data_IF_815711717239
#
_entry.id   IF_815711717239
#
_cell.length_a   1.000
_cell.length_b   1.000
_cell.length_c   1.000
_cell.angle_alpha   90.00
_cell.angle_beta   90.00
_cell.angle_gamma   90.00
#
_symmetry.space_group_name_H-M   'P 1'
#
loop_
_entity.id
_entity.type
_entity.pdbx_description
1 polymer ?
#
# COMPACT_ATOMS: atom_id res chain seq x y z
N UNK A 1 16.14 -65.30 -15.98
CA UNK A 1 15.87 -64.50 -14.87
C UNK A 1 16.18 -63.23 -15.54
N UNK A 2 14.95 -62.87 -16.29
CA UNK A 2 14.72 -61.55 -16.65
C UNK A 2 13.04 -61.26 -16.28
N UNK A 3 13.02 -61.13 -15.42
CA UNK A 3 11.80 -61.07 -14.72
C UNK A 3 11.50 -59.52 -13.67
N UNK A 4 12.76 -59.90 -13.32
CA UNK A 4 12.92 -59.16 -11.68
C UNK A 4 14.00 -57.25 -11.80
N UNK A 5 14.32 -57.22 -12.84
CA UNK A 5 14.71 -55.70 -13.41
C UNK A 5 13.71 -54.71 -13.65
N UNK A 6 12.29 -55.21 -14.46
CA UNK A 6 11.37 -54.12 -14.47
C UNK A 6 10.63 -53.89 -13.27
N UNK A 7 10.64 -54.28 -12.06
CA UNK A 7 10.03 -54.49 -10.54
C UNK A 7 10.94 -52.56 -10.46
N UNK A 8 12.87 -53.21 -10.49
CA UNK A 8 13.47 -52.56 -9.69
C UNK A 8 13.32 -50.81 -10.48
N UNK A 9 13.01 -51.16 -11.78
CA UNK A 9 13.24 -49.11 -12.48
C UNK A 9 12.12 -48.94 -12.50
N UNK A 10 10.95 -49.66 -12.40
CA UNK A 10 9.54 -48.87 -11.71
C UNK A 10 9.32 -48.26 -9.98
N UNK A 11 10.16 -48.58 -9.36
CA UNK A 11 10.90 -48.21 -7.74
C UNK A 11 11.38 -46.65 -7.88
N UNK A 12 12.00 -46.97 -8.58
CA UNK A 12 13.08 -45.35 -9.31
C UNK A 12 12.50 -44.32 -9.81
N UNK A 13 11.69 -44.31 -10.63
CA UNK A 13 10.42 -43.46 -11.52
C UNK A 13 10.09 -42.69 -10.49
N UNK A 14 8.93 -43.51 -9.08
CA UNK A 14 8.28 -43.05 -8.19
C UNK A 14 9.31 -41.78 -7.25
N UNK A 15 10.27 -42.06 -6.97
CA UNK A 15 10.76 -41.00 -6.19
C UNK A 15 11.12 -39.53 -6.56
N UNK A 16 10.48 -39.39 -7.71
CA UNK A 16 10.87 -38.07 -8.40
C UNK A 16 9.85 -36.98 -8.15
N UNK A 17 9.27 -36.92 -7.00
CA UNK A 17 8.67 -35.90 -6.52
C UNK A 17 9.49 -35.18 -5.55
N UNK A 18 9.71 -33.40 -7.10
CA UNK A 18 10.82 -32.69 -6.33
C UNK A 18 10.32 -32.09 -5.10
N UNK A 19 11.06 -32.18 -3.97
CA UNK A 19 10.51 -31.83 -2.72
C UNK A 19 11.18 -30.57 -2.88
N UNK A 20 10.38 -29.56 -2.79
CA UNK A 20 10.16 -27.73 -3.60
C UNK A 20 11.20 -27.60 -2.03
N UNK A 21 12.16 -26.86 -2.58
CA UNK A 21 13.37 -26.41 -1.13
C UNK A 21 12.20 -25.31 -0.13
N UNK A 22 13.17 -25.47 1.17
CA UNK A 22 12.07 -24.70 2.07
C UNK A 22 12.57 -22.96 1.36
N UNK A 23 13.31 -22.89 0.79
CA UNK A 23 13.05 -21.83 0.40
C UNK A 23 12.58 -21.46 -1.02
N UNK A 24 12.04 -21.98 -1.92
CA UNK A 24 10.49 -21.89 -2.56
C UNK A 24 9.19 -22.17 -2.04
N UNK A 25 9.23 -22.73 -0.69
CA UNK A 25 8.28 -22.78 -0.01
C UNK A 25 7.80 -21.43 0.84
N UNK A 26 9.13 -20.59 1.04
CA UNK A 26 9.08 -19.87 1.48
C UNK A 26 8.66 -18.50 0.94
N UNK A 27 9.05 -18.83 -0.44
CA UNK A 27 8.92 -17.76 -1.34
C UNK A 27 7.37 -17.67 -1.86
N UNK A 28 6.69 -18.43 -1.61
CA UNK A 28 5.51 -18.99 -2.55
C UNK A 28 4.44 -18.32 -1.22
N UNK A 29 5.01 -18.37 -0.10
CA UNK A 29 4.09 -17.88 1.27
C UNK A 29 3.95 -16.51 1.13
N UNK A 30 5.13 -15.96 1.23
CA UNK A 30 4.72 -14.54 0.91
C UNK A 30 4.11 -14.07 -0.84
N UNK A 31 4.61 -15.05 -1.54
CA UNK A 31 3.82 -13.86 -2.82
C UNK A 31 2.47 -14.45 -2.88
N UNK A 32 2.02 -15.67 -2.11
CA UNK A 32 0.13 -15.85 -1.87
C UNK A 32 0.02 -14.99 -0.77
N UNK A 33 0.55 -14.67 0.49
CA UNK A 33 -0.02 -13.33 1.44
C UNK A 33 -0.02 -11.80 0.67
N UNK A 34 0.59 -11.67 -0.20
CA UNK A 34 0.29 -10.46 -0.82
C UNK A 34 -0.33 -10.60 -1.91
N UNK A 35 -0.62 -11.57 -2.71
CA UNK A 35 -1.93 -11.43 -3.64
C UNK A 35 -3.13 -11.50 -2.69
N UNK A 36 -3.35 -12.22 -1.82
CA UNK A 36 -4.50 -12.42 -0.77
C UNK A 36 -4.81 -10.87 -0.41
N UNK A 37 -3.87 -10.24 0.21
CA UNK A 37 -3.87 -8.95 0.68
C UNK A 37 -3.79 -7.40 -0.01
N UNK A 38 -3.49 -7.45 -1.07
CA UNK A 38 -3.19 -6.60 -1.99
C UNK A 38 -4.71 -5.98 -2.59
N UNK A 39 -5.56 -6.35 -2.87
CA UNK A 39 -7.16 -6.35 -3.28
C UNK A 39 -7.45 -5.42 -2.04
N UNK A 40 -7.11 -5.06 -0.55
CA UNK A 40 -7.77 -4.53 0.47
C UNK A 40 -6.12 -3.07 0.33
N UNK A 41 -5.42 -3.26 -0.18
CA UNK A 41 -4.30 -2.14 0.21
C UNK A 41 -4.58 -0.99 -1.07
N UNK A 42 -4.80 0.37 -0.59
CA UNK A 42 -5.21 0.99 -1.71
C UNK A 42 -3.75 2.15 -1.70
N UNK A 43 -3.75 2.92 -3.02
CA UNK A 43 -2.95 4.14 -3.08
C UNK A 43 -3.69 5.69 -2.88
N UNK A 44 -3.66 6.40 -1.69
CA UNK A 44 -4.34 7.37 -1.57
C UNK A 44 -3.35 8.48 -2.35
N UNK A 45 -4.20 9.70 -3.18
CA UNK A 45 -3.58 10.50 -3.97
C UNK A 45 -4.32 11.75 -3.51
N UNK A 46 -3.86 12.61 -2.51
CA UNK A 46 -4.10 13.97 -2.39
C UNK A 46 -3.57 15.40 -3.09
N UNK A 47 -5.22 16.22 -3.41
CA UNK A 47 -4.09 17.33 -3.88
C UNK A 47 -4.68 18.90 -2.68
N UNK A 48 -3.91 19.83 -2.34
CA UNK A 48 -4.07 20.99 -1.88
C UNK A 48 -3.96 21.87 -2.75
N UNK A 49 -5.29 22.75 -3.14
CA UNK A 49 -5.08 24.15 -4.20
C UNK A 49 -4.32 25.20 -3.15
N UNK A 50 -3.09 25.68 -3.32
CA UNK A 50 -2.87 27.19 -2.67
C UNK A 50 -3.29 28.18 -3.97
N UNK A 51 -3.69 29.28 -3.48
CA UNK A 51 -4.06 29.94 -4.22
C UNK A 51 -3.27 31.34 -3.76
N UNK A 52 -2.50 31.59 -4.33
CA UNK A 52 -1.17 32.89 -4.10
C UNK A 52 -1.94 33.89 -4.59
N UNK A 53 -1.87 34.65 -3.39
CA UNK A 53 -2.13 36.14 -3.41
C UNK A 53 -0.75 36.99 -4.13
N UNK A 54 -1.24 37.47 -5.14
CA UNK A 54 -0.23 38.47 -5.67
C UNK A 54 0.48 39.40 -4.70
N UNK A 55 0.08 39.82 -4.51
CA UNK A 55 0.54 40.88 -3.07
C UNK A 55 1.52 40.14 -2.13
N UNK A 56 1.51 38.99 -1.42
CA UNK A 56 2.34 38.33 -0.45
C UNK A 56 3.72 37.26 -1.34
N UNK A 57 4.51 38.08 -1.19
CA UNK A 57 5.76 37.68 -2.24
C UNK A 57 7.00 37.27 -0.79
N UNK A 58 6.92 36.40 0.39
CA UNK A 58 7.40 36.24 1.48
C UNK A 58 7.06 34.83 1.73
N UNK A 59 7.29 33.68 0.79
CA UNK A 59 7.61 31.95 1.33
C UNK A 59 9.29 31.78 0.92
N UNK A 60 9.50 31.29 2.23
CA UNK A 60 11.24 30.62 1.76
C UNK A 60 11.21 29.29 1.45
N UNK A 61 10.00 28.84 1.32
CA UNK A 61 10.02 26.82 1.54
C UNK A 61 10.37 26.67 0.04
N UNK A 62 10.06 27.74 -1.33
CA UNK A 62 10.24 27.51 -2.65
C UNK A 62 11.58 27.03 -3.27
N UNK A 63 12.38 27.33 -2.16
CA UNK A 63 14.20 27.29 -2.40
C UNK A 63 14.63 26.18 -1.86
N UNK A 64 14.33 25.18 -1.40
CA UNK A 64 14.25 23.65 -0.84
C UNK A 64 14.22 22.39 -1.76
N UNK A 65 13.09 22.66 -2.50
CA UNK A 65 12.60 21.53 -3.19
C UNK A 65 12.85 21.95 -4.81
N UNK A 66 13.25 22.50 -5.19
CA UNK A 66 14.11 22.68 -6.86
C UNK A 66 12.91 22.04 -7.72
N UNK A 67 11.72 22.90 -7.81
CA UNK A 67 10.39 22.14 -8.73
C UNK A 67 10.96 23.34 -10.12
N UNK A 68 11.01 22.64 -10.95
CA UNK A 68 11.18 23.30 -12.13
C UNK A 68 10.03 24.03 -12.71
N UNK A 69 10.74 25.29 -13.33
CA UNK A 69 9.62 26.57 -13.87
C UNK A 69 9.84 26.44 -15.58
N UNK A 70 8.05 25.90 -15.69
CA UNK A 70 7.66 25.96 -16.88
C UNK A 70 6.52 27.33 -16.49
N UNK A 71 7.39 28.11 -17.88
CA UNK A 71 7.67 29.79 -17.99
C UNK A 71 5.87 29.19 -19.01
N UNK A 72 4.72 29.47 -18.20
CA UNK A 72 3.47 29.79 -19.41
C UNK A 72 2.81 31.07 -18.38
N UNK A 73 2.57 32.40 -18.98
CA UNK A 73 2.33 33.50 -18.27
C UNK A 73 0.34 32.93 -18.56
N UNK A 74 -0.39 33.14 -17.42
CA UNK A 74 -1.76 33.47 -17.25
C UNK A 74 -1.79 33.17 -15.80
N UNK A 75 -2.27 34.53 -15.61
CA UNK A 75 -2.84 35.65 -14.38
C UNK A 75 -3.74 35.04 -12.86
N UNK A 76 -3.78 34.10 -13.31
CA UNK A 76 -4.62 33.14 -12.08
C UNK A 76 -3.54 31.44 -11.65
N UNK A 77 -2.22 31.57 -10.82
CA UNK A 77 -1.69 30.65 -10.50
C UNK A 77 -2.20 29.88 -9.42
N UNK A 78 -2.99 28.76 -9.81
CA UNK A 78 -3.35 27.78 -8.91
C UNK A 78 -1.95 26.96 -8.38
N UNK A 79 -1.44 26.75 -7.39
CA UNK A 79 -0.27 25.99 -7.52
C UNK A 79 -0.76 24.53 -6.47
N UNK A 80 -1.35 23.64 -7.59
CA UNK A 80 -1.61 22.42 -6.79
C UNK A 80 -0.16 21.62 -5.98
N UNK A 81 -0.35 20.92 -4.65
CA UNK A 81 0.39 20.17 -4.16
C UNK A 81 -0.03 19.00 -4.13
N UNK A 82 1.05 17.80 -4.22
CA UNK A 82 0.22 16.51 -4.24
C UNK A 82 1.23 15.62 -3.73
N UNK A 83 0.17 14.94 -2.71
CA UNK A 83 0.97 14.42 -1.57
C UNK A 83 0.42 12.52 -2.20
N UNK A 84 1.21 11.31 -1.55
CA UNK A 84 0.81 10.00 -2.06
C UNK A 84 1.17 9.46 -0.63
N UNK A 85 0.53 8.40 -0.32
CA UNK A 85 0.10 7.53 0.72
C UNK A 85 -0.51 5.94 0.60
N UNK A 86 -0.71 5.44 1.17
CA UNK A 86 -1.33 4.17 1.40
C UNK A 86 -2.65 4.37 2.34
N UNK A 87 -3.49 3.59 2.10
CA UNK A 87 -4.12 2.93 2.75
C UNK A 87 -4.62 1.58 3.15
N UNK A 88 -5.55 1.22 3.95
CA UNK A 88 -6.15 -0.07 4.02
C UNK A 88 -7.62 0.19 4.36
N UNK A 89 -8.15 -1.19 3.55
CA UNK A 89 -9.64 -0.97 3.53
C UNK A 89 -10.34 -1.84 4.73
N UNK A 90 -10.73 -1.62 5.68
CA UNK A 90 -11.00 -2.12 7.35
C UNK A 90 -12.36 -2.58 6.90
N UNK A 91 -13.62 -2.38 6.35
CA UNK A 91 -14.69 -2.45 6.16
C UNK A 91 -15.04 -2.41 4.47
N UNK A 92 -15.38 -3.69 3.95
CA UNK A 92 -15.65 -3.51 2.56
C UNK A 92 -17.31 -2.65 2.00
N UNK A 93 -17.75 -2.90 3.52
CA UNK A 93 -19.64 -2.86 3.56
C UNK A 93 -19.20 -0.97 3.66
N UNK A 94 -18.68 -0.25 4.54
CA UNK A 94 -19.40 0.71 4.84
C UNK A 94 -18.01 1.92 4.13
N UNK A 95 -16.92 1.08 2.82
CA UNK A 95 -16.03 1.85 2.83
C UNK A 95 -14.97 2.39 3.27
N UNK A 96 -15.00 1.70 4.48
CA UNK A 96 -14.03 2.54 5.76
C UNK A 96 -12.05 2.14 5.35
N UNK A 97 -11.31 3.06 4.90
CA UNK A 97 -10.15 2.86 4.72
C UNK A 97 -9.13 3.74 5.80
N UNK A 98 -8.36 2.72 6.52
CA UNK A 98 -7.22 3.29 7.34
C UNK A 98 -5.91 4.11 6.98
N UNK A 99 -5.89 5.09 7.01
CA UNK A 99 -4.41 5.64 6.55
C UNK A 99 -3.66 6.64 7.78
N UNK A 100 -2.51 7.21 7.47
CA UNK A 100 -1.87 8.37 8.34
C UNK A 100 -2.66 9.79 8.36
N UNK A 101 -2.58 10.00 9.49
CA UNK A 101 -2.92 11.49 9.36
C UNK A 101 -2.60 12.66 8.51
N UNK A 102 -0.98 12.83 8.58
CA UNK A 102 -0.34 13.13 7.87
C UNK A 102 -0.39 13.53 6.12
N UNK A 103 -0.79 11.90 5.84
CA UNK A 103 -0.90 11.50 4.19
C UNK A 103 -2.65 13.32 3.76
N UNK A 104 -3.63 13.01 4.38
CA UNK A 104 -4.75 13.78 4.29
C UNK A 104 -5.33 15.00 5.20
N UNK A 105 -4.09 15.53 6.61
CA UNK A 105 -4.62 16.44 6.62
C UNK A 105 -4.49 17.91 6.08
N UNK A 106 -5.27 18.72 6.34
CA UNK A 106 -5.52 20.31 5.43
C UNK A 106 -5.12 19.85 3.91
N UNK A 107 -5.53 18.92 3.46
CA UNK A 107 -5.96 18.79 2.15
C UNK A 107 -7.30 18.99 1.29
N UNK A 108 -7.52 19.71 0.23
CA UNK A 108 -8.74 19.96 -0.48
C UNK A 108 -9.39 19.00 -1.11
N UNK A 109 -8.57 18.22 -1.66
CA UNK A 109 -9.18 16.82 -2.38
C UNK A 109 -7.92 15.51 -1.88
N UNK A 110 -8.91 14.20 -1.73
CA UNK A 110 -8.42 12.86 -1.59
C UNK A 110 -9.27 12.37 -2.47
N UNK A 111 -8.47 11.40 -3.17
CA UNK A 111 -8.63 10.14 -4.03
C UNK A 111 -7.95 8.90 -3.82
N UNK A 112 -8.89 7.68 -3.44
CA UNK A 112 -8.21 6.60 -3.19
C UNK A 112 -8.38 5.81 -4.41
N UNK A 113 -7.12 5.17 -5.03
CA UNK A 113 -7.16 4.53 -6.07
C UNK A 113 -7.12 2.50 -6.07
N UNK A 114 -7.87 1.51 -6.28
CA UNK A 114 -7.69 0.51 -5.69
C UNK A 114 -6.79 -0.03 -6.51
N UNK A 115 -6.52 -1.57 -6.30
CA UNK A 115 -5.29 -2.24 -7.22
C UNK A 115 -6.08 -2.68 -8.46
N UNK A 116 -7.31 -2.80 -8.71
CA UNK A 116 -7.79 -2.71 -10.27
C UNK A 116 -7.72 -1.88 -11.01
N UNK A 117 -7.52 -0.07 -10.20
CA UNK A 117 -7.22 0.97 -11.11
C UNK A 117 -8.72 1.78 -11.17
N UNK A 118 -9.95 1.26 -9.87
CA UNK A 118 -11.21 2.43 -9.74
C UNK A 118 -10.32 3.32 -8.89
N UNK A 119 -11.14 3.88 -9.45
CA UNK A 119 -10.79 5.64 -8.31
C UNK A 119 -12.16 5.94 -7.62
N UNK A 120 -11.96 6.46 -6.33
CA UNK A 120 -13.19 6.35 -5.89
C UNK A 120 -12.50 8.30 -5.28
N UNK A 121 -13.21 9.33 -4.72
CA UNK A 121 -13.46 10.49 -3.95
C UNK A 121 -13.41 10.17 -2.73
N UNK A 122 -12.67 10.64 -1.47
CA UNK A 122 -12.91 10.24 -0.08
C UNK A 122 -13.11 11.20 0.37
N UNK A 123 -13.84 11.29 1.78
CA UNK A 123 -14.08 11.90 2.82
C UNK A 123 -13.40 11.52 3.89
N UNK A 124 -13.13 12.35 4.85
CA UNK A 124 -12.18 12.33 6.13
C UNK A 124 -13.41 12.09 7.20
N UNK A 125 -13.50 10.82 7.54
CA UNK A 125 -14.14 10.24 8.57
C UNK A 125 -13.88 10.81 9.99
N UNK A 126 -12.84 10.92 10.16
CA UNK A 126 -11.97 11.24 11.76
C UNK A 126 -10.64 10.77 11.39
N UNK A 127 -9.91 11.89 12.17
CA UNK A 127 -8.74 11.96 12.04
C UNK A 127 -8.05 12.02 13.71
N UNK A 128 -6.99 11.58 14.35
CA UNK A 128 -6.04 11.56 15.43
C UNK A 128 -4.72 11.95 15.47
N UNK A 129 -4.15 13.28 15.33
CA UNK A 129 -2.99 13.58 14.89
C UNK A 129 -1.81 13.38 15.83
N UNK A 130 -2.12 12.92 16.65
CA UNK A 130 -1.29 11.98 18.04
C UNK A 130 -1.13 10.88 17.49
N UNK A 131 -2.09 10.01 17.23
CA UNK A 131 -1.29 8.68 16.75
C UNK A 131 -1.28 8.61 15.40
N UNK A 132 -1.22 9.73 14.68
CA UNK A 132 -0.89 9.75 12.71
C UNK A 132 -1.58 8.58 12.45
N UNK A 133 -3.28 8.75 12.43
CA UNK A 133 -4.09 7.94 12.04
C UNK A 133 -5.67 8.76 11.58
N UNK A 134 -6.02 8.38 10.51
CA UNK A 134 -7.15 8.53 9.67
C UNK A 134 -8.03 8.26 9.25
N UNK A 135 -9.16 7.63 9.26
CA UNK A 135 -10.10 7.00 8.71
C UNK A 135 -10.76 7.72 7.22
N UNK A 136 -10.66 7.32 6.39
CA UNK A 136 -11.57 8.11 4.92
C UNK A 136 -12.57 6.88 4.75
N UNK A 137 -13.66 7.23 4.30
CA UNK A 137 -15.31 6.56 3.68
C UNK A 137 -14.93 7.03 2.37
N UNK A 138 -15.31 5.61 0.90
CA UNK A 138 -15.63 5.99 -0.30
C UNK A 138 -16.39 5.32 -0.11
N UNK A 139 -17.40 5.65 -1.46
CA UNK A 139 -18.45 4.94 -1.93
C UNK A 139 -18.41 4.09 -2.99
N UNK A 140 -18.23 3.06 -3.06
CA UNK A 140 -18.26 1.65 -4.02
C UNK A 140 -18.46 0.21 -3.49
N UNK A 141 -19.15 -0.61 -4.95
CA UNK A 141 -19.42 -1.58 -4.48
C UNK A 141 -17.62 -2.67 -5.03
N UNK A 142 -18.03 -4.15 -4.13
CA UNK A 142 -16.84 -4.92 -4.45
C UNK A 142 -15.43 -4.55 -4.17
N UNK A 143 -15.74 -4.29 -2.94
CA UNK A 143 -14.67 -3.62 -1.87
C UNK A 143 -13.77 -5.11 -1.18
N UNK A 144 -12.42 -5.17 -0.96
CA UNK A 144 -12.17 -6.29 -0.19
C UNK A 144 -11.59 -5.64 0.48
N UNK A 145 -11.91 -5.88 2.45
CA UNK A 145 -11.57 -5.37 3.20
C UNK A 145 -10.21 -6.84 4.19
N UNK A 146 -9.38 -6.17 4.99
CA UNK A 146 -8.44 -7.13 5.60
C UNK A 146 -9.20 -7.45 6.48
N UNK A 147 -8.48 -8.54 6.71
CA UNK A 147 -8.35 -9.33 8.09
C UNK A 147 -7.74 -8.92 9.18
N UNK A 148 -7.95 -7.95 10.52
CA UNK A 148 -7.85 -7.41 11.68
C UNK A 148 -6.98 -8.26 11.98
N UNK A 149 -5.81 -8.51 12.70
CA UNK A 149 -4.99 -9.44 13.59
C UNK A 149 -4.88 -9.23 14.97
N UNK A 150 -4.60 -9.78 15.81
CA UNK A 150 -4.10 -9.32 16.93
C UNK A 150 -2.49 -9.20 17.35
N UNK A 151 -1.85 -8.02 17.87
CA UNK A 151 -0.85 -7.46 17.33
C UNK A 151 -0.11 -8.12 18.87
N UNK A 152 -1.00 -8.30 20.22
CA UNK A 152 -0.79 -8.96 21.25
C UNK A 152 -0.05 -10.13 21.14
N UNK A 153 -0.21 -10.84 20.20
CA UNK A 153 0.09 -12.33 20.05
C UNK A 153 1.16 -12.36 19.45
N UNK A 154 1.62 -11.21 18.88
CA UNK A 154 2.88 -11.22 17.89
C UNK A 154 4.27 -11.63 19.39
N UNK A 155 5.36 -12.45 18.27
CA UNK A 155 6.42 -12.66 18.80
C UNK A 155 7.65 -12.06 18.17
N UNK A 156 8.75 -11.54 19.12
CA UNK A 156 9.65 -11.15 18.60
C UNK A 156 10.57 -12.12 17.67
N UNK A 157 11.24 -12.09 16.34
CA UNK A 157 11.29 -12.91 15.58
C UNK A 157 10.67 -13.51 14.16
N UNK A 158 9.49 -13.21 14.42
CA UNK A 158 8.46 -13.34 13.83
C UNK A 158 8.53 -12.98 12.61
N UNK A 159 8.48 -13.33 11.11
CA UNK A 159 8.30 -12.69 9.58
C UNK A 159 6.83 -11.88 9.86
N UNK A 160 7.34 -10.57 8.97
CA UNK A 160 6.28 -9.84 8.91
C UNK A 160 6.42 -9.50 7.30
N UNK A 161 5.16 -8.73 6.71
CA UNK A 161 5.57 -8.22 5.40
C UNK A 161 4.95 -6.49 5.33
N UNK A 162 5.42 -5.78 5.09
CA UNK A 162 4.36 -4.38 5.05
C UNK A 162 4.54 -4.43 3.08
N UNK A 163 3.56 -3.96 3.08
CA UNK A 163 2.52 -3.43 1.49
C UNK A 163 2.11 -2.01 1.43
N UNK A 164 2.22 -1.43 0.70
CA UNK A 164 2.03 0.36 0.54
C UNK A 164 2.52 0.54 -0.67
N UNK A 165 2.28 1.89 -1.13
CA UNK A 165 2.40 2.66 -2.22
C UNK A 165 3.38 4.27 -2.10
N UNK A 166 4.75 3.46 -2.08
CA UNK A 166 5.29 4.79 -1.68
C UNK A 166 5.59 5.80 -3.00
N UNK A 167 5.72 6.95 -2.48
CA UNK A 167 6.42 7.91 -3.34
C UNK A 167 6.05 7.49 -4.95
N UNK A 168 5.10 7.27 -5.63
CA UNK A 168 4.94 7.14 -7.24
C UNK A 168 3.30 6.01 -7.36
N UNK A 169 2.75 6.72 -8.56
CA UNK A 169 1.79 5.79 -8.94
C UNK A 169 2.78 4.12 -9.70
N UNK A 170 3.50 4.13 -10.15
CA UNK A 170 4.51 3.11 -10.33
C UNK A 170 5.07 2.08 -9.72
N UNK A 171 5.10 2.70 -8.23
CA UNK A 171 5.25 1.64 -7.37
C UNK A 171 4.24 1.23 -6.00
N UNK A 172 2.75 1.03 -6.43
CA UNK A 172 1.41 0.68 -5.40
C UNK A 172 2.36 -0.85 -5.68
N UNK A 173 1.39 -1.09 -4.20
CA UNK A 173 1.72 -2.55 -3.64
C UNK A 173 3.03 -3.01 -3.79
N UNK A 174 4.36 -1.95 -3.49
CA UNK A 174 5.45 -2.51 -3.08
C UNK A 174 5.56 -3.41 -1.97
N UNK A 175 5.99 -4.80 -1.44
CA UNK A 175 6.41 -5.22 -0.79
C UNK A 175 7.40 -5.79 -0.62
N UNK A 176 7.08 -5.29 1.04
CA UNK A 176 8.84 -5.48 1.90
C UNK A 176 8.28 -6.63 2.96
N UNK A 177 9.73 -7.47 3.06
CA UNK A 177 9.83 -8.45 4.32
C UNK A 177 10.77 -8.00 5.44
N UNK A 178 9.97 -8.70 6.23
CA UNK A 178 11.27 -8.25 7.49
C UNK A 178 10.61 -9.23 8.95
N UNK A 179 10.97 -8.97 9.98
CA UNK A 179 11.00 -9.88 11.55
C UNK A 179 10.68 -8.22 12.46
N UNK A 180 9.78 -9.03 13.40
CA UNK A 180 9.37 -8.38 14.81
C UNK A 180 11.04 -8.07 15.27
N UNK A 181 11.50 -7.03 15.11
CA UNK A 181 13.00 -6.82 15.86
C UNK A 181 12.50 -6.38 17.24
N UNK A 182 10.74 -6.03 17.88
CA UNK A 182 11.03 -5.34 19.53
C UNK A 182 9.11 -5.66 19.29
N UNK A 183 9.17 -5.86 20.86
CA UNK A 183 7.67 -5.12 21.20
C UNK A 183 7.78 -4.34 22.68
N UNK A 184 6.97 -3.16 22.42
CA UNK A 184 6.76 -2.28 22.84
C UNK A 184 5.96 -2.61 24.57
#
# INVERSE_FOLDING_TARGET
MRKNWLIVFSIIISFGFAQRSIVQQFSETFANVAEKVNPAVVTISTDKIIKVDPFHNQYPFNRFFGWDRDQDQDQDREFRTKALGSGVIIDARKGYIVTNNHVVDDMDKITVKLMDKRTFEAIVVGSDPKSDLAVLQIEGDDLTAIEIGDSDKLRVGEWVIAIGSPFSDNLSHTVTAGIISAMG
#
